data_IF_743910689743
#
_entry.id   IF_743910689743
#
_cell.length_a   1.000
_cell.length_b   1.000
_cell.length_c   1.000
_cell.angle_alpha   90.00
_cell.angle_beta   90.00
_cell.angle_gamma   90.00
#
_symmetry.space_group_name_H-M   'P 1'
#
loop_
_entity.id
_entity.type
_entity.pdbx_description
1 polymer ?
#
# COMPACT_ATOMS: atom_id res chain seq x y z
N UNK A 1 12.43 -0.45 -7.49
CA UNK A 1 13.29 -1.16 -6.49
C UNK A 1 13.92 -1.96 -7.25
N UNK A 2 15.63 -1.85 -7.42
CA UNK A 2 15.97 -3.20 -7.61
C UNK A 2 16.20 -4.53 -6.32
N UNK A 3 15.60 -5.58 -7.27
CA UNK A 3 16.14 -6.71 -6.24
C UNK A 3 17.25 -7.94 -7.03
N UNK A 4 18.14 -7.50 -6.20
CA UNK A 4 19.97 -8.85 -6.34
C UNK A 4 19.82 -10.12 -5.48
N UNK A 5 19.61 -11.27 -6.46
CA UNK A 5 20.11 -12.70 -5.74
C UNK A 5 21.93 -12.22 -5.75
N UNK A 6 21.87 -13.24 -4.90
CA UNK A 6 23.57 -13.50 -5.02
C UNK A 6 23.63 -14.62 -5.73
N UNK A 7 23.96 -14.49 -6.65
CA UNK A 7 24.71 -15.75 -7.64
C UNK A 7 23.16 -16.09 -8.28
N UNK A 8 23.07 -16.97 -8.97
CA UNK A 8 21.60 -17.68 -9.40
C UNK A 8 20.27 -18.41 -8.33
N UNK A 9 20.58 -17.33 -7.30
CA UNK A 9 19.60 -17.87 -6.34
C UNK A 9 18.43 -17.16 -6.56
N UNK A 10 17.22 -17.81 -6.30
CA UNK A 10 15.76 -17.31 -6.28
C UNK A 10 14.99 -16.97 -5.25
N UNK A 11 14.26 -15.74 -5.32
CA UNK A 11 13.74 -15.00 -4.38
C UNK A 11 12.85 -16.32 -3.60
N UNK A 12 12.36 -17.24 -4.52
CA UNK A 12 11.38 -18.15 -4.38
C UNK A 12 11.45 -18.76 -3.38
N UNK A 13 13.59 -19.36 -3.48
CA UNK A 13 13.22 -19.92 -1.97
C UNK A 13 13.20 -19.74 -0.92
N UNK A 14 13.28 -18.37 -0.82
CA UNK A 14 12.85 -17.80 0.43
C UNK A 14 11.65 -17.67 1.24
N UNK A 15 10.45 -18.46 0.12
CA UNK A 15 9.11 -18.56 0.26
C UNK A 15 8.79 -19.38 1.90
N UNK A 16 8.09 -18.59 2.45
CA UNK A 16 7.40 -18.73 3.74
C UNK A 16 6.05 -19.12 4.28
N UNK A 17 5.19 -19.94 4.71
CA UNK A 17 4.15 -19.42 5.22
C UNK A 17 3.82 -18.62 5.81
N UNK A 18 2.73 -17.52 6.02
CA UNK A 18 2.18 -16.44 6.68
C UNK A 18 2.82 -17.14 8.46
N UNK A 19 3.46 -15.74 8.78
CA UNK A 19 3.43 -16.15 10.88
C UNK A 19 2.01 -16.03 10.59
N UNK A 20 2.13 -16.80 11.97
CA UNK A 20 0.63 -16.72 12.96
C UNK A 20 0.30 -15.82 13.90
N UNK A 21 -0.52 -15.26 14.19
CA UNK A 21 -1.08 -13.76 14.54
C UNK A 21 0.05 -13.47 16.03
N UNK A 22 -0.07 -14.31 16.76
CA UNK A 22 0.86 -14.15 18.08
C UNK A 22 2.56 -13.93 17.64
N UNK A 23 3.16 -14.82 16.88
CA UNK A 23 4.40 -14.28 16.27
C UNK A 23 4.68 -13.05 15.28
N UNK A 24 4.03 -12.83 14.78
CA UNK A 24 3.94 -11.53 13.75
C UNK A 24 3.33 -10.25 14.75
N UNK A 25 2.18 -10.46 16.09
CA UNK A 25 2.67 -9.44 16.92
C UNK A 25 4.08 -9.06 17.24
N UNK A 26 4.62 -10.24 17.69
CA UNK A 26 6.26 -10.58 18.40
C UNK A 26 6.98 -8.96 17.13
N UNK A 27 7.00 -10.10 15.85
CA UNK A 27 7.61 -9.14 14.61
C UNK A 27 7.31 -7.97 14.60
N UNK A 28 6.03 -7.16 15.08
CA UNK A 28 5.38 -5.74 14.64
C UNK A 28 5.91 -4.99 15.52
N UNK A 29 6.06 -5.90 16.86
CA UNK A 29 6.42 -4.82 17.96
C UNK A 29 7.82 -4.41 18.18
N UNK A 30 8.61 -5.47 17.39
CA UNK A 30 9.79 -5.22 17.62
C UNK A 30 10.87 -4.87 15.91
N UNK A 31 10.46 -4.65 14.81
CA UNK A 31 10.59 -4.53 13.76
C UNK A 31 10.08 -3.26 13.37
N UNK A 32 10.73 -2.79 11.90
CA UNK A 32 9.98 -1.73 11.05
C UNK A 32 9.56 -2.76 9.92
N UNK A 33 8.55 -2.82 9.52
CA UNK A 33 7.44 -3.45 8.81
C UNK A 33 7.75 -2.91 7.35
N UNK A 34 8.33 -3.87 6.66
CA UNK A 34 8.66 -2.97 5.21
C UNK A 34 6.86 -3.41 4.31
N UNK A 35 6.44 -2.51 3.44
CA UNK A 35 5.21 -2.00 3.11
C UNK A 35 5.32 -1.84 1.78
N UNK A 36 4.69 -1.98 0.98
CA UNK A 36 4.39 -1.38 -0.51
C UNK A 36 2.99 -0.76 -0.39
N UNK A 37 2.88 0.26 -1.14
CA UNK A 37 1.01 1.12 -1.50
C UNK A 37 1.03 0.91 -2.83
N UNK A 38 0.01 1.38 -3.46
CA UNK A 38 0.33 1.84 -4.89
C UNK A 38 -1.28 2.67 -4.92
N UNK A 39 -0.47 3.79 -5.46
CA UNK A 39 -1.36 4.96 -6.07
C UNK A 39 -2.42 4.65 -7.35
N UNK A 40 -3.43 3.93 -7.27
CA UNK A 40 -3.93 3.24 -8.80
C UNK A 40 -4.90 4.50 -9.35
N UNK A 41 -4.57 4.40 -10.54
CA UNK A 41 -5.08 5.48 -11.95
C UNK A 41 -6.01 4.15 -12.09
N UNK A 42 -7.43 4.62 -11.93
CA UNK A 42 -8.86 4.12 -11.89
C UNK A 42 -9.98 4.65 -12.75
N UNK A 43 -10.31 4.78 -13.33
CA UNK A 43 -11.06 5.68 -14.36
C UNK A 43 -10.51 6.81 -14.48
N UNK A 44 -11.22 8.08 -14.03
CA UNK A 44 -10.58 9.19 -14.27
C UNK A 44 -9.35 9.88 -13.07
N UNK A 45 -9.27 8.87 -12.21
CA UNK A 45 -8.93 9.32 -11.06
C UNK A 45 -8.10 8.45 -10.17
N UNK A 46 -7.16 8.59 -9.47
CA UNK A 46 -6.55 8.02 -8.45
C UNK A 46 -7.71 7.72 -7.42
N UNK A 47 -7.53 6.09 -7.12
CA UNK A 47 -7.98 5.29 -5.89
C UNK A 47 -7.56 5.49 -4.59
N UNK A 48 -8.36 6.62 -3.75
CA UNK A 48 -7.98 5.80 -2.67
C UNK A 48 -9.23 5.23 -2.02
N UNK A 49 -9.11 4.47 -0.58
CA UNK A 49 -10.18 3.82 0.11
C UNK A 49 -10.25 4.69 1.73
N UNK A 50 -11.12 4.39 2.22
CA UNK A 50 -10.97 4.40 3.26
C UNK A 50 -10.66 3.99 4.26
N UNK A 51 -9.65 3.57 5.59
CA UNK A 51 -9.29 2.38 6.13
C UNK A 51 -10.75 1.94 6.98
N UNK A 52 -11.21 0.66 7.85
CA UNK A 52 -11.73 0.21 8.35
C UNK A 52 -10.80 -0.19 9.85
N UNK A 53 -9.57 0.02 9.91
CA UNK A 53 -8.33 -0.54 10.60
C UNK A 53 -7.87 0.41 11.19
N UNK A 54 -6.95 -0.14 12.79
CA UNK A 54 -5.59 0.40 12.75
C UNK A 54 -4.57 -0.11 12.18
N UNK A 55 -3.18 0.86 11.79
CA UNK A 55 -3.14 2.11 12.13
C UNK A 55 -3.92 3.04 10.79
N UNK A 56 -4.28 4.07 11.12
CA UNK A 56 -5.12 5.41 10.09
C UNK A 56 -6.16 5.03 10.02
N UNK A 57 -6.86 4.16 10.67
CA UNK A 57 -8.41 4.14 10.74
C UNK A 57 -9.25 5.33 10.45
N UNK A 58 -10.09 5.14 9.57
CA UNK A 58 -11.21 6.61 9.10
C UNK A 58 -10.37 7.46 7.93
N UNK A 59 -9.27 7.40 7.82
CA UNK A 59 -8.26 8.06 6.74
C UNK A 59 -8.02 7.34 5.38
N UNK A 60 -8.54 8.25 4.28
CA UNK A 60 -8.23 7.91 3.06
C UNK A 60 -6.85 7.66 2.87
N UNK A 61 -6.71 6.04 2.27
CA UNK A 61 -5.16 5.65 2.08
C UNK A 61 -5.53 5.18 0.76
N UNK A 62 -3.88 4.77 0.27
CA UNK A 62 -3.62 3.86 -1.29
C UNK A 62 -4.05 2.00 -0.73
N UNK A 63 -4.21 1.65 -1.93
CA UNK A 63 -4.36 0.04 -1.62
C UNK A 63 -3.08 0.11 -1.54
N UNK A 64 -2.81 -1.29 -0.41
CA UNK A 64 -0.92 -1.52 -0.23
C UNK A 64 -0.99 -2.57 1.30
N UNK A 65 0.14 -2.74 1.88
CA UNK A 65 0.41 -3.12 2.98
C UNK A 65 1.77 -3.92 3.00
N UNK A 66 1.94 -5.14 3.62
CA UNK A 66 3.38 -5.24 4.17
C UNK A 66 3.68 -6.62 2.54
N UNK A 67 4.85 -6.19 2.15
CA UNK A 67 5.49 -7.27 1.39
C UNK A 67 5.86 -9.08 1.48
N UNK A 68 5.42 -9.41 0.74
CA UNK A 68 5.13 -10.38 0.76
C UNK A 68 7.21 -11.19 0.77
N UNK A 69 7.27 -12.26 1.88
CA UNK A 69 8.44 -13.01 2.19
C UNK A 69 8.81 -13.93 1.07
N UNK A 70 9.65 -13.62 0.13
CA UNK A 70 10.22 -14.57 -0.80
C UNK A 70 9.08 -14.60 -2.17
N UNK A 71 8.83 -13.22 -2.78
CA UNK A 71 8.11 -12.69 -4.11
C UNK A 71 8.73 -11.26 -3.88
N UNK A 72 8.64 -11.22 -5.68
CA UNK A 72 9.55 -9.89 -5.77
C UNK A 72 8.24 -8.98 -5.44
N UNK A 73 8.69 -7.97 -4.98
CA UNK A 73 7.82 -7.19 -4.51
C UNK A 73 6.52 -6.21 -5.04
N UNK A 74 6.80 -5.95 -6.47
CA UNK A 74 5.82 -5.89 -7.40
C UNK A 74 4.81 -7.38 -7.28
N UNK A 75 5.59 -8.32 -7.94
CA UNK A 75 4.21 -9.48 -8.18
C UNK A 75 3.70 -9.06 -5.92
N UNK A 76 4.02 -9.25 -5.06
CA UNK A 76 3.23 -8.97 -4.01
C UNK A 76 2.89 -7.52 -3.97
N UNK A 77 2.94 -6.87 -4.56
CA UNK A 77 2.28 -5.62 -4.84
C UNK A 77 0.71 -6.20 -5.62
N UNK A 78 0.99 -6.80 -6.54
CA UNK A 78 -0.14 -7.24 -7.43
C UNK A 78 -1.26 -7.97 -7.24
N UNK A 79 -0.70 -9.05 -5.87
CA UNK A 79 -1.38 -10.19 -5.42
C UNK A 79 -2.20 -9.62 -4.08
N UNK A 80 -1.60 -8.70 -3.68
CA UNK A 80 -2.30 -7.84 -2.79
C UNK A 80 -3.36 -6.78 -3.40
N UNK A 81 -2.91 -6.29 -4.38
CA UNK A 81 -4.05 -5.47 -4.80
C UNK A 81 -5.20 -6.18 -5.26
N UNK A 82 -5.23 -7.28 -6.27
CA UNK A 82 -5.81 -8.12 -6.53
C UNK A 82 -7.06 -8.60 -4.99
N UNK A 83 -6.34 -8.99 -4.14
CA UNK A 83 -7.02 -9.88 -2.90
C UNK A 83 -8.26 -8.49 -2.36
N UNK A 84 -7.61 -7.08 -2.39
CA UNK A 84 -8.30 -6.13 -1.74
C UNK A 84 -9.07 -5.29 -2.38
N UNK A 85 -8.91 -4.77 -4.16
CA UNK A 85 -9.54 -4.22 -4.90
C UNK A 85 -9.88 -5.27 -5.97
N UNK A 86 -9.75 -6.54 -6.01
CA UNK A 86 -10.20 -6.98 -7.18
C UNK A 86 -9.46 -6.23 -8.77
N UNK A 87 -8.67 -5.68 -8.65
CA UNK A 87 -8.03 -5.14 -9.86
C UNK A 87 -6.67 -5.58 -10.63
N UNK A 88 -6.53 -5.45 -11.87
CA UNK A 88 -5.20 -5.91 -12.14
C UNK A 88 -4.33 -4.44 -12.01
N UNK A 89 -3.18 -4.44 -12.03
CA UNK A 89 -2.34 -3.68 -12.02
C UNK A 89 -1.21 -3.45 -13.21
N UNK A 90 -1.18 -2.40 -14.01
CA UNK A 90 -0.13 -2.74 -15.33
C UNK A 90 0.28 -0.88 -15.02
N UNK A 91 1.57 -1.00 -16.10
CA UNK A 91 2.53 0.18 -15.38
C UNK A 91 3.09 0.59 -13.92
N UNK A 92 3.45 -0.24 -13.72
CA UNK A 92 3.89 -0.31 -12.30
C UNK A 92 4.95 0.83 -12.61
N UNK A 93 5.15 2.06 -12.01
CA UNK A 93 6.31 2.68 -11.74
C UNK A 93 6.24 2.91 -10.22
N UNK A 94 7.56 3.26 -9.84
CA UNK A 94 8.13 3.40 -8.28
C UNK A 94 7.95 4.94 -8.30
N UNK A 95 7.52 5.48 -7.37
CA UNK A 95 6.89 6.93 -7.04
C UNK A 95 8.32 7.83 -5.87
N UNK A 96 8.66 6.42 -5.30
CA UNK A 96 9.50 6.76 -4.17
C UNK A 96 9.24 5.99 -2.77
N UNK A 97 10.06 6.07 -1.43
CA UNK A 97 9.93 5.55 -0.36
C UNK A 97 9.55 6.59 0.69
N UNK A 98 9.05 5.91 1.80
CA UNK A 98 9.37 7.18 2.96
C UNK A 98 8.83 6.01 4.24
N UNK A 99 9.01 5.97 5.44
CA UNK A 99 8.76 5.84 6.91
C UNK A 99 7.45 6.61 7.46
N UNK A 100 6.77 5.64 7.89
CA UNK A 100 5.52 6.22 8.27
C UNK A 100 5.60 5.66 9.86
N UNK A 101 4.96 6.35 10.82
CA UNK A 101 4.96 5.72 12.15
C UNK A 101 3.44 6.65 12.52
N UNK A 102 2.18 5.77 13.72
CA UNK A 102 1.19 5.68 14.20
C UNK A 102 1.79 5.45 15.65
N UNK A 103 1.03 6.01 16.48
CA UNK A 103 0.99 6.21 17.59
C UNK A 103 0.14 4.43 17.94
N UNK A 104 -0.73 4.19 17.43
CA UNK A 104 -2.02 2.63 17.05
C UNK A 104 -1.26 1.86 17.02
N UNK A 105 -1.31 0.58 17.00
CA UNK A 105 -1.46 -0.60 16.19
C UNK A 105 -2.67 -1.62 16.19
N UNK A 106 -2.47 -2.50 15.47
CA UNK A 106 -3.63 -3.37 15.15
C UNK A 106 -3.32 -4.64 15.88
N UNK A 107 -2.61 -4.72 17.09
CA UNK A 107 -2.68 -5.99 18.05
C UNK A 107 -3.11 -5.97 19.37
N UNK A 108 -2.89 -4.35 19.46
CA UNK A 108 -2.93 -3.98 20.68
C UNK A 108 -1.51 -4.26 22.08
N UNK A 109 -0.70 -4.19 21.37
CA UNK A 109 0.73 -4.41 21.80
C UNK A 109 1.29 -2.95 22.71
N UNK A 110 0.30 -1.84 21.92
CA UNK A 110 0.59 -0.60 22.42
C UNK A 110 2.29 -0.09 22.32
N UNK A 111 2.80 -0.56 21.10
CA UNK A 111 3.88 0.39 20.74
C UNK A 111 4.05 0.90 19.68
N UNK A 112 2.83 1.11 19.09
CA UNK A 112 2.12 1.75 17.86
C UNK A 112 2.66 0.90 16.52
N UNK A 113 2.63 1.13 15.28
CA UNK A 113 3.22 0.50 14.10
C UNK A 113 4.11 1.75 13.08
N UNK A 114 5.20 0.89 13.13
CA UNK A 114 6.50 1.36 12.01
C UNK A 114 6.48 0.89 11.01
N UNK A 115 6.62 1.81 9.57
CA UNK A 115 6.81 1.11 8.50
C UNK A 115 7.78 1.82 7.60
N UNK A 116 8.52 1.15 6.82
CA UNK A 116 9.32 1.55 5.49
C UNK A 116 8.14 1.43 4.37
N UNK A 117 7.59 2.49 3.65
CA UNK A 117 6.37 2.03 2.72
C UNK A 117 7.56 2.33 1.43
N UNK A 118 6.97 1.38 0.07
CA UNK A 118 7.38 1.77 -1.07
C UNK A 118 6.13 2.59 -1.80
N UNK A 119 5.90 3.38 -2.06
CA UNK A 119 5.05 4.14 -3.21
C UNK A 119 5.26 3.80 -4.64
N UNK A 120 4.17 3.08 -4.97
CA UNK A 120 3.95 2.81 -6.41
C UNK A 120 2.41 3.55 -7.17
N UNK A 121 2.87 4.28 -8.55
CA UNK A 121 1.75 4.51 -9.40
C UNK A 121 1.63 2.82 -10.22
N UNK A 122 -0.24 3.16 -10.55
CA UNK A 122 -0.08 1.66 -11.38
C UNK A 122 -1.16 2.49 -12.03
N UNK A 123 -1.63 1.47 -13.15
CA UNK A 123 -3.20 1.68 -13.79
C UNK A 123 -3.79 0.34 -13.17
N UNK A 124 -5.26 0.93 -12.87
CA UNK A 124 -6.05 -0.79 -12.47
C UNK A 124 -7.44 -1.00 -13.57
N UNK A 125 -6.81 -2.40 -13.83
CA UNK A 125 -8.20 -2.81 -14.69
C UNK A 125 -9.02 -3.87 -14.16
N UNK A 126 -10.17 -3.43 -14.39
CA UNK A 126 -11.63 -4.38 -14.07
C UNK A 126 -12.11 -4.24 -13.02
N UNK A 127 -13.29 -4.22 -12.66
CA UNK A 127 -14.14 -4.14 -11.45
C UNK A 127 -13.74 -4.17 -10.22
N UNK A 128 -13.98 -3.06 -9.87
CA UNK A 128 -13.43 -2.29 -8.29
C UNK A 128 -14.28 -3.27 -7.11
N UNK A 129 -13.75 -3.99 -6.36
CA UNK A 129 -14.77 -4.79 -5.59
C UNK A 129 -13.33 -5.15 -4.11
N UNK A 130 -13.94 -4.49 -3.13
CA UNK A 130 -13.22 -3.92 -1.65
C UNK A 130 -13.17 -4.94 -0.87
N UNK A 131 -12.41 -5.32 -0.36
CA UNK A 131 -12.72 -6.02 0.94
C UNK A 131 -12.93 -5.86 1.76
N UNK A 132 -14.00 -6.77 2.97
CA UNK A 132 -14.16 -6.26 4.16
C UNK A 132 -13.24 -5.32 5.45
N UNK A 133 -12.38 -5.11 4.91
CA UNK A 133 -11.59 -4.05 5.60
C UNK A 133 -11.24 -2.61 5.33
N UNK A 134 -11.50 -2.38 3.73
CA UNK A 134 -12.27 -1.18 3.16
C UNK A 134 -13.29 -0.95 2.91
N UNK A 135 -13.76 0.62 2.64
CA UNK A 135 -14.88 1.01 2.48
C UNK A 135 -14.38 2.17 1.89
N UNK A 136 -16.09 3.10 1.76
CA UNK A 136 -16.21 4.29 0.65
C UNK A 136 -14.74 4.82 -0.45
N UNK A 137 -14.42 3.58 -1.49
CA UNK A 137 -13.96 4.22 -2.90
C UNK A 137 -13.77 5.32 -3.00
N UNK A 138 -12.67 6.23 -2.90
CA UNK A 138 -13.02 7.73 -3.49
C UNK A 138 -11.96 7.74 -4.80
N UNK A 139 -12.43 8.36 -5.78
CA UNK A 139 -11.47 8.37 -7.40
C UNK A 139 -11.24 10.21 -6.73
N UNK A 140 -9.91 10.77 -6.88
CA UNK A 140 -9.00 11.97 -7.12
C UNK A 140 -8.76 12.11 -7.95
N UNK A 141 -9.80 12.98 -8.16
CA UNK A 141 -9.16 13.70 -9.87
C UNK A 141 -8.14 15.14 -9.04
N UNK A 142 -7.60 15.55 -10.19
CA UNK A 142 -6.38 17.18 -9.58
C UNK A 142 -7.61 18.06 -8.83
N UNK A 143 -8.77 18.15 -9.37
CA UNK A 143 -9.67 19.46 -8.86
C UNK A 143 -10.52 18.74 -7.35
N UNK A 144 -10.90 17.01 -6.98
CA UNK A 144 -10.83 16.77 -5.41
C UNK A 144 -9.65 17.16 -4.95
N UNK A 145 -8.27 17.40 -5.72
CA UNK A 145 -7.15 16.45 -4.63
C UNK A 145 -6.95 18.41 -4.11
N UNK A 146 -7.31 19.41 -4.64
CA UNK A 146 -7.18 20.34 -4.35
C UNK A 146 -8.16 21.01 -3.48
N UNK A 147 -9.27 20.76 -3.05
CA UNK A 147 -10.16 20.68 -2.12
C UNK A 147 -9.94 19.95 -0.89
N UNK A 148 -9.15 18.68 -1.07
CA UNK A 148 -8.72 17.42 -0.23
C UNK A 148 -7.55 17.88 1.02
N UNK A 149 -6.60 17.99 0.02
CA UNK A 149 -5.32 17.90 0.34
C UNK A 149 -5.15 18.14 1.61
N UNK A 150 -5.63 19.32 2.59
CA UNK A 150 -4.83 19.56 3.95
C UNK A 150 -5.84 18.53 4.81
N UNK A 151 -6.61 17.61 4.43
CA UNK A 151 -7.33 16.70 5.36
C UNK A 151 -6.03 15.67 4.99
N UNK A 152 -5.23 15.63 4.23
CA UNK A 152 -4.65 14.20 3.79
C UNK A 152 -3.26 14.08 4.69
N UNK A 153 -3.58 12.83 5.62
CA UNK A 153 -2.23 12.34 5.78
C UNK A 153 -0.83 12.38 5.21
N UNK A 154 0.07 13.88 5.70
CA UNK A 154 1.26 13.78 4.86
C UNK A 154 1.75 12.58 4.11
N UNK A 155 2.05 11.79 4.17
CA UNK A 155 2.44 10.65 2.89
C UNK A 155 1.64 10.58 2.17
N UNK A 156 -0.06 10.29 2.03
CA UNK A 156 -0.36 10.05 1.39
C UNK A 156 -0.85 11.47 0.15
N UNK A 157 -0.42 12.56 0.87
CA UNK A 157 -0.74 14.05 0.43
C UNK A 157 0.76 13.63 -0.45
N UNK A 158 1.88 14.03 -0.18
CA UNK A 158 2.77 13.49 -0.99
C UNK A 158 3.17 12.58 -1.93
N UNK A 159 2.79 11.54 -1.85
CA UNK A 159 3.04 10.26 -2.99
C UNK A 159 1.43 9.98 -4.23
N UNK A 160 0.39 11.40 -3.88
CA UNK A 160 -0.98 11.44 -4.21
C UNK A 160 -0.62 12.33 -5.23
N UNK A 161 -0.08 13.62 -4.34
CA UNK A 161 0.46 14.46 -5.86
C UNK A 161 1.25 13.84 -6.66
N UNK A 162 2.72 12.99 -6.73
CA UNK A 162 3.29 12.14 -7.88
C UNK A 162 2.18 11.76 -8.51
N UNK A 163 1.41 11.08 -7.92
CA UNK A 163 0.55 9.94 -9.00
C UNK A 163 0.07 10.63 -9.75
N UNK A 164 -0.65 12.01 -9.63
CA UNK A 164 -1.47 12.85 -9.67
C UNK A 164 -0.97 13.48 -11.35
N UNK A 165 0.68 13.54 -11.10
CA UNK A 165 1.49 14.06 -12.61
C UNK A 165 0.99 12.91 -13.46
N UNK A 166 1.10 11.55 -13.44
CA UNK A 166 0.70 10.47 -14.17
C UNK A 166 -0.57 10.27 -15.23
N UNK A 167 -1.68 11.30 -14.87
CA UNK A 167 -3.01 10.83 -15.18
C UNK A 167 -2.97 11.34 -16.50
N UNK A 168 -3.33 10.47 -16.91
CA UNK A 168 -3.39 11.06 -18.54
C UNK A 168 -4.38 12.10 -18.87
N UNK A 169 -4.51 13.09 -19.44
CA UNK A 169 -5.05 14.05 -19.68
C UNK A 169 -6.43 13.95 -20.46
#
# INVERSE_FOLDING_TARGET
MEEYPIKDESINALKAPFMDRADYTKAHKGLIILCHDVFIQYKEGILLVKRKNHPGMDELWPIGGRVQRGMPTKKSLQEKTWAEAHLKLENILELGCARTYFSTDPFGHGKGTDTFNIAYFARGKGSLELDNVHEEPSLITREIYTEIQETLHPYVKSFLEKALLHLAS
#
